data_IF_758234393090
#
_entry.id   IF_758234393090
#
_cell.length_a   1.000
_cell.length_b   1.000
_cell.length_c   1.000
_cell.angle_alpha   90.00
_cell.angle_beta   90.00
_cell.angle_gamma   90.00
#
_symmetry.space_group_name_H-M   'P 1'
#
loop_
_entity.id
_entity.type
_entity.pdbx_description
1 polymer ?
#
# COMPACT_ATOMS: atom_id res chain seq x y z
N UNK A 1 -20.75 -9.65 1.55
CA UNK A 1 -20.36 -8.00 1.72
C UNK A 1 -19.75 -7.50 0.40
N UNK A 2 -20.91 -6.88 -0.16
CA UNK A 2 -20.12 -6.29 -1.44
C UNK A 2 -19.92 -4.57 -1.01
N UNK A 3 -19.21 -3.56 -2.13
CA UNK A 3 -18.95 -2.37 -2.03
C UNK A 3 -19.77 -1.78 -1.42
N UNK A 4 -21.35 -1.82 -2.07
CA UNK A 4 -22.66 -0.91 -1.38
C UNK A 4 -22.84 -1.31 -0.31
N UNK A 5 -22.34 -2.20 0.38
CA UNK A 5 -23.12 -2.89 1.62
C UNK A 5 -22.45 -2.29 2.55
N UNK A 6 -20.78 -2.33 2.11
CA UNK A 6 -19.73 -1.40 2.59
C UNK A 6 -19.96 0.24 3.15
N UNK A 7 -20.60 0.78 1.77
CA UNK A 7 -20.19 2.10 1.50
C UNK A 7 -21.59 2.75 2.51
N UNK A 8 -22.87 1.82 2.69
CA UNK A 8 -24.10 1.93 3.84
C UNK A 8 -23.48 2.00 5.09
N UNK A 9 -22.52 0.93 5.61
CA UNK A 9 -22.10 1.10 7.01
C UNK A 9 -21.20 2.58 7.66
N UNK A 10 -20.24 2.80 6.43
CA UNK A 10 -19.22 3.90 6.83
C UNK A 10 -20.20 5.34 6.82
N UNK A 11 -21.42 5.06 6.47
CA UNK A 11 -22.63 6.46 6.41
C UNK A 11 -23.16 6.24 7.79
N UNK A 12 -23.40 5.16 8.16
CA UNK A 12 -24.21 5.08 9.31
C UNK A 12 -22.80 5.07 10.67
N UNK A 13 -21.69 5.17 10.51
CA UNK A 13 -21.22 5.98 11.62
C UNK A 13 -21.41 7.47 11.72
N UNK A 14 -20.83 7.25 13.34
CA UNK A 14 -20.51 8.38 13.84
C UNK A 14 -19.32 9.99 13.40
N UNK A 15 -19.40 10.84 13.27
CA UNK A 15 -18.64 11.68 12.13
C UNK A 15 -17.32 11.10 12.60
N UNK A 16 -16.77 10.95 13.65
CA UNK A 16 -15.54 11.50 14.49
C UNK A 16 -14.79 9.82 14.21
N UNK A 17 -15.84 8.25 13.96
CA UNK A 17 -15.26 7.24 13.10
C UNK A 17 -15.17 7.25 11.28
N UNK A 18 -16.27 7.86 10.65
CA UNK A 18 -15.97 8.39 9.69
C UNK A 18 -14.80 8.92 9.17
N UNK A 19 -14.25 9.92 10.07
CA UNK A 19 -13.07 10.57 9.76
C UNK A 19 -11.71 9.22 9.59
N UNK A 20 -11.88 8.88 10.74
CA UNK A 20 -10.85 7.27 10.90
C UNK A 20 -10.74 6.58 8.97
N UNK A 21 -12.12 6.17 8.57
CA UNK A 21 -12.01 5.77 7.91
C UNK A 21 -11.04 6.61 6.39
N UNK A 22 -11.52 7.66 6.32
CA UNK A 22 -10.85 8.38 5.13
C UNK A 22 -9.25 7.88 5.48
N UNK A 23 -8.93 8.17 6.72
CA UNK A 23 -7.51 8.02 7.20
C UNK A 23 -6.79 6.60 6.63
N UNK A 24 -7.79 5.88 6.73
CA UNK A 24 -7.29 4.77 6.85
C UNK A 24 -6.93 4.14 5.34
N UNK A 25 -8.33 4.90 4.53
CA UNK A 25 -7.87 4.42 2.96
C UNK A 25 -6.76 5.67 2.53
N UNK A 26 -6.58 6.66 2.85
CA UNK A 26 -5.01 7.35 2.34
C UNK A 26 -3.88 6.71 2.34
N UNK A 27 -3.98 5.83 3.80
CA UNK A 27 -2.64 5.16 3.99
C UNK A 27 -2.66 3.44 3.41
N UNK A 28 -3.66 2.91 2.70
CA UNK A 28 -3.78 1.94 1.59
C UNK A 28 -2.95 2.45 0.33
N UNK A 29 -1.61 1.25 0.20
CA UNK A 29 -0.88 1.16 -1.01
C UNK A 29 -1.56 1.46 -2.20
N UNK A 30 -1.70 2.21 -3.10
CA UNK A 30 -2.15 2.51 -4.96
C UNK A 30 -2.17 1.08 -5.04
N UNK A 31 -2.41 0.97 -6.46
CA UNK A 31 -2.59 -0.69 -7.45
C UNK A 31 -1.41 -0.52 -7.96
N UNK A 32 -0.76 0.28 -8.08
CA UNK A 32 1.08 0.31 -8.86
C UNK A 32 2.01 -0.29 -7.33
N UNK A 33 1.77 0.15 -5.95
CA UNK A 33 2.89 -0.79 -5.14
C UNK A 33 2.06 -2.05 -4.96
N UNK A 34 0.92 -2.29 -4.86
CA UNK A 34 0.50 -3.61 -4.48
C UNK A 34 0.88 -4.55 -5.63
N UNK A 35 0.72 -3.84 -7.23
CA UNK A 35 1.12 -4.97 -8.17
C UNK A 35 3.16 -5.51 -7.83
N UNK A 36 4.20 -4.26 -7.42
CA UNK A 36 5.06 -4.31 -7.68
C UNK A 36 5.67 -5.29 -6.28
N UNK A 37 4.58 -5.12 -4.99
CA UNK A 37 4.46 -6.37 -3.86
C UNK A 37 4.63 -7.34 -4.78
N UNK A 38 3.61 -7.67 -4.97
CA UNK A 38 3.28 -9.53 -5.89
C UNK A 38 4.64 -9.66 -6.49
N UNK A 39 5.55 -8.86 -7.63
CA UNK A 39 6.53 -9.14 -8.49
C UNK A 39 7.15 -10.04 -7.21
N UNK A 40 7.37 -11.66 -8.43
CA UNK A 40 8.48 -12.40 -7.30
C UNK A 40 9.82 -11.53 -7.80
N UNK A 41 10.18 -11.60 -6.22
CA UNK A 41 12.10 -11.26 -5.47
C UNK A 41 13.11 -11.87 -6.81
N UNK A 42 12.60 -13.65 -6.94
CA UNK A 42 13.62 -14.44 -8.07
C UNK A 42 14.14 -13.56 -9.30
N UNK A 43 15.31 -13.16 -9.20
CA UNK A 43 16.39 -13.16 -10.05
C UNK A 43 16.67 -11.17 -9.98
N UNK A 44 15.90 -10.51 -8.64
CA UNK A 44 16.57 -9.46 -8.54
C UNK A 44 18.31 -9.81 -7.76
N UNK A 45 18.55 -8.27 -7.99
CA UNK A 45 19.88 -8.49 -7.51
C UNK A 45 20.04 -8.62 -5.98
N UNK A 46 20.79 -9.52 -5.19
CA UNK A 46 21.16 -9.29 -4.16
C UNK A 46 22.47 -8.38 -4.11
N UNK A 47 22.38 -7.35 -2.81
CA UNK A 47 23.39 -6.54 -2.32
C UNK A 47 23.89 -6.90 -0.76
N UNK A 48 25.16 -7.69 -0.51
CA UNK A 48 25.99 -7.78 0.49
C UNK A 48 26.05 -7.06 1.48
N UNK A 49 26.45 -5.17 1.02
CA UNK A 49 26.27 -4.11 1.79
C UNK A 49 25.24 -3.17 1.54
N UNK A 50 25.03 -2.18 2.10
CA UNK A 50 24.45 -0.77 1.89
C UNK A 50 25.23 0.02 0.82
N UNK A 51 26.49 0.08 0.49
CA UNK A 51 27.25 0.92 -0.41
C UNK A 51 26.97 0.14 -1.61
N UNK A 52 26.82 -1.33 -2.18
CA UNK A 52 26.59 -1.65 -3.46
C UNK A 52 25.37 -1.14 -3.48
N UNK A 53 24.49 -1.67 -2.68
CA UNK A 53 22.95 -0.95 -3.08
C UNK A 53 23.11 0.75 -3.72
N UNK A 54 23.82 1.24 -2.98
CA UNK A 54 23.70 2.83 -3.42
C UNK A 54 24.41 2.97 -4.64
N UNK A 55 25.09 1.91 -4.71
CA UNK A 55 25.99 2.40 -6.05
C UNK A 55 25.31 2.17 -7.38
N UNK A 56 24.31 0.97 -7.25
CA UNK A 56 23.71 0.18 -8.39
C UNK A 56 22.30 1.55 -8.65
N UNK A 57 21.99 2.04 -7.53
CA UNK A 57 20.77 3.04 -7.63
C UNK A 57 21.09 4.25 -8.02
N UNK A 58 22.75 4.54 -8.60
CA UNK A 58 23.18 5.77 -8.89
C UNK A 58 22.45 5.47 -10.31
N UNK A 59 22.76 4.18 -11.43
CA UNK A 59 23.09 4.44 -12.48
C UNK A 59 24.40 4.57 -13.29
#
# INVERSE_FOLDING_TARGET
MNAAEIIEEIQRLPEDERGKVIEFVRHQPNQETLEAMREPTEGLPRFETVEDLFEEMRG
#
